data_IF_014987593689
#
_entry.id   IF_014987593689
#
_cell.length_a   1.000
_cell.length_b   1.000
_cell.length_c   1.000
_cell.angle_alpha   90.00
_cell.angle_beta   90.00
_cell.angle_gamma   90.00
#
_symmetry.space_group_name_H-M   'P 1'
#
loop_
_entity.id
_entity.type
_entity.pdbx_description
1 polymer ?
#
# COMPACT_ATOMS: atom_id res chain seq x y z
N UNK A 1 -14.57 11.01 -27.94
CA UNK A 1 -15.06 10.11 -27.46
C UNK A 1 -14.20 9.22 -27.43
N UNK A 2 -13.98 8.58 -25.75
CA UNK A 2 -12.95 7.81 -25.62
C UNK A 2 -14.12 6.58 -25.70
N UNK A 3 -13.27 5.72 -26.51
CA UNK A 3 -14.29 4.46 -26.98
C UNK A 3 -14.72 3.61 -25.96
N UNK A 4 -15.80 2.85 -26.10
CA UNK A 4 -16.45 1.91 -25.05
C UNK A 4 -15.35 0.55 -23.89
N UNK A 5 -14.31 0.00 -25.70
CA UNK A 5 -13.31 -0.61 -25.35
C UNK A 5 -11.86 0.00 -24.73
N UNK A 6 -11.78 1.51 -24.37
CA UNK A 6 -10.68 2.13 -23.72
C UNK A 6 -11.50 1.91 -22.07
N UNK A 7 -12.72 2.34 -22.21
CA UNK A 7 -13.15 2.21 -20.85
C UNK A 7 -12.93 1.30 -19.98
N UNK A 8 -13.30 0.39 -20.73
CA UNK A 8 -13.22 -1.58 -20.21
C UNK A 8 -11.72 -1.61 -19.63
N UNK A 9 -11.04 -1.27 -20.96
CA UNK A 9 -9.49 -1.77 -20.48
C UNK A 9 -8.85 -0.97 -19.57
N UNK A 10 -9.12 1.05 -19.07
CA UNK A 10 -9.25 1.52 -17.71
C UNK A 10 -9.45 0.82 -16.89
N UNK A 11 -10.56 -0.18 -16.82
CA UNK A 11 -10.97 -0.59 -15.44
C UNK A 11 -10.44 -1.68 -15.50
N UNK A 12 -9.99 -2.73 -16.41
CA UNK A 12 -9.24 -4.04 -16.32
C UNK A 12 -7.62 -3.44 -15.39
N UNK A 13 -7.03 -2.53 -16.01
CA UNK A 13 -6.31 -1.78 -15.70
C UNK A 13 -5.76 -1.25 -14.23
N UNK A 14 -6.92 -0.53 -14.01
CA UNK A 14 -7.18 -0.06 -12.17
C UNK A 14 -7.61 -1.19 -11.48
N UNK A 15 -7.89 -2.22 -11.51
CA UNK A 15 -7.97 -3.60 -11.28
C UNK A 15 -6.86 -4.43 -11.07
N UNK A 16 -6.17 -4.66 -11.73
CA UNK A 16 -5.03 -5.21 -11.99
C UNK A 16 -3.82 -4.29 -10.89
N UNK A 17 -3.85 -2.75 -11.13
CA UNK A 17 -3.09 -1.85 -10.32
C UNK A 17 -3.46 -2.17 -8.86
N UNK A 18 -4.95 -1.96 -8.21
CA UNK A 18 -5.35 -2.41 -7.05
C UNK A 18 -4.84 -3.80 -6.56
N UNK A 19 -4.72 -4.97 -7.19
CA UNK A 19 -4.44 -6.59 -6.95
C UNK A 19 -2.71 -6.57 -6.90
N UNK A 20 -2.08 -5.73 -7.52
CA UNK A 20 -0.36 -6.10 -7.68
C UNK A 20 -0.11 -4.85 -6.15
N UNK A 21 -0.72 -3.88 -5.82
CA UNK A 21 -0.70 -2.84 -5.24
C UNK A 21 -0.64 -4.07 -3.55
N UNK A 22 -1.63 -4.54 -3.45
CA UNK A 22 -2.01 -5.42 -2.30
C UNK A 22 -0.88 -6.33 -1.79
N UNK A 23 -0.91 -7.15 -3.21
CA UNK A 23 0.78 -8.20 -2.85
C UNK A 23 1.92 -7.74 -2.79
N UNK A 24 2.28 -6.21 -3.15
CA UNK A 24 3.19 -5.41 -2.71
C UNK A 24 3.44 -5.09 -1.43
N UNK A 25 2.11 -4.81 -0.35
CA UNK A 25 1.57 -4.51 0.82
C UNK A 25 2.23 -5.67 1.31
N UNK A 26 1.74 -6.96 1.00
CA UNK A 26 1.93 -8.36 1.82
C UNK A 26 3.35 -8.65 2.08
N UNK A 27 3.86 -8.78 0.41
CA UNK A 27 5.20 -8.20 0.59
C UNK A 27 6.21 -7.77 1.28
N UNK A 28 5.91 -6.54 1.55
CA UNK A 28 6.22 -6.09 2.53
C UNK A 28 6.28 -6.03 3.81
N UNK A 29 5.05 -6.36 4.50
CA UNK A 29 4.66 -6.87 5.93
C UNK A 29 5.93 -7.93 5.56
N UNK A 30 5.76 -8.92 4.64
CA UNK A 30 6.52 -9.91 5.47
C UNK A 30 8.04 -10.05 5.31
N UNK A 31 8.74 -8.88 4.31
CA UNK A 31 9.99 -8.65 4.68
C UNK A 31 10.46 -7.81 5.70
N UNK A 32 9.54 -6.97 6.38
CA UNK A 32 9.33 -6.57 7.58
C UNK A 32 9.89 -7.30 8.77
N UNK A 33 8.45 -8.46 8.69
CA UNK A 33 8.51 -9.43 10.08
C UNK A 33 9.73 -10.27 9.68
N UNK A 34 10.10 -10.37 8.98
CA UNK A 34 11.30 -11.39 8.83
C UNK A 34 12.70 -10.98 9.39
N UNK A 35 13.34 -9.58 9.45
CA UNK A 35 13.79 -9.06 10.03
C UNK A 35 13.76 -8.55 11.46
N UNK A 36 14.54 -9.02 12.34
CA UNK A 36 14.74 -9.40 13.86
C UNK A 36 14.71 -7.72 14.22
N UNK A 37 14.38 -7.37 15.31
CA UNK A 37 14.22 -5.93 15.63
C UNK A 37 15.22 -5.18 16.61
N UNK A 38 16.64 -5.91 16.12
CA UNK A 38 17.97 -5.29 16.77
C UNK A 38 19.01 -5.23 16.07
N UNK A 39 18.46 -5.68 14.40
CA UNK A 39 19.39 -5.56 13.08
C UNK A 39 18.98 -4.57 12.50
N UNK A 40 19.58 -3.40 13.71
CA UNK A 40 19.61 -1.81 12.75
C UNK A 40 20.34 -1.69 11.10
N UNK A 41 20.99 -2.54 10.81
CA UNK A 41 21.59 -2.49 9.17
C UNK A 41 20.88 -3.37 8.61
N UNK A 42 20.50 -4.35 8.65
CA UNK A 42 19.03 -4.99 8.02
C UNK A 42 17.83 -4.14 7.58
N UNK A 43 17.53 -3.53 8.75
CA UNK A 43 16.08 -2.50 8.73
C UNK A 43 16.49 -1.39 7.86
N UNK A 44 17.31 -0.79 7.51
CA UNK A 44 17.81 0.23 6.50
C UNK A 44 18.03 0.05 5.27
N UNK A 45 18.79 -1.19 5.16
CA UNK A 45 19.00 -2.21 3.95
C UNK A 45 17.14 -2.19 3.12
N UNK A 46 16.20 -2.74 4.00
CA UNK A 46 14.86 -2.93 3.90
C UNK A 46 14.41 -2.15 3.18
N UNK A 47 14.44 -0.98 4.30
CA UNK A 47 13.69 0.36 3.96
C UNK A 47 13.54 1.00 3.31
N UNK A 48 15.07 1.25 2.42
CA UNK A 48 15.60 1.33 1.08
C UNK A 48 15.11 1.09 -0.41
N UNK A 49 15.14 -0.67 0.16
CA UNK A 49 14.37 -1.44 -0.85
C UNK A 49 13.28 -1.07 -0.78
N UNK A 50 12.10 -1.11 0.04
CA UNK A 50 10.50 -0.73 -0.37
C UNK A 50 10.30 0.19 -0.52
N UNK A 51 10.96 1.32 -0.54
CA UNK A 51 10.97 2.78 -1.10
C UNK A 51 11.15 2.59 -2.61
N UNK A 52 12.43 1.95 -2.97
CA UNK A 52 12.45 2.04 -4.39
C UNK A 52 11.14 0.57 -4.60
N UNK A 53 10.93 -0.07 -4.38
CA UNK A 53 9.69 -1.27 -5.06
C UNK A 53 8.46 -0.04 -4.99
N UNK A 54 8.10 0.65 -4.33
CA UNK A 54 6.80 1.14 -4.08
C UNK A 54 7.28 2.51 -5.20
N UNK A 55 7.73 3.23 -5.38
CA UNK A 55 8.20 4.32 -6.53
C UNK A 55 8.49 3.59 -7.53
N UNK A 56 8.68 2.02 -8.01
CA UNK A 56 9.08 1.98 -9.13
C UNK A 56 7.61 1.27 -9.77
N UNK A 57 6.66 0.79 -8.92
CA UNK A 57 5.32 0.30 -9.20
C UNK A 57 4.42 1.17 -9.29
N UNK A 58 4.56 2.46 -8.41
CA UNK A 58 3.99 3.52 -8.53
C UNK A 58 4.31 4.62 -9.76
N UNK A 59 5.39 4.26 -10.43
CA UNK A 59 5.63 4.61 -11.87
C UNK A 59 5.63 4.39 -12.81
N UNK A 60 6.00 2.93 -13.19
CA UNK A 60 5.16 2.17 -13.80
C UNK A 60 3.67 2.37 -13.96
N UNK A 61 2.58 2.16 -12.80
CA UNK A 61 0.91 2.46 -13.13
C UNK A 61 0.66 3.84 -13.32
N UNK A 62 1.55 4.87 -13.26
CA UNK A 62 1.41 6.35 -13.62
C UNK A 62 2.10 6.13 -15.42
N UNK A 63 2.77 5.70 -15.60
CA UNK A 63 3.11 5.38 -17.23
C UNK A 63 2.07 4.64 -17.94
N UNK A 64 1.64 3.47 -17.69
CA UNK A 64 0.66 2.72 -18.14
C UNK A 64 -1.27 3.77 -17.75
N UNK A 65 -1.49 4.28 -17.15
CA UNK A 65 -2.25 5.62 -17.09
C UNK A 65 -2.22 6.38 -18.30
N UNK A 66 -1.09 6.82 -18.22
CA UNK A 66 -0.83 8.29 -19.01
C UNK A 66 -0.61 7.51 -20.58
N UNK A 67 -0.42 6.73 -20.82
CA UNK A 67 -0.46 5.68 -22.29
C UNK A 67 -2.22 5.43 -22.78
N UNK A 68 -2.99 4.81 -21.75
CA UNK A 68 -4.01 4.56 -21.66
C UNK A 68 -4.87 5.71 -22.05
N UNK A 69 -4.55 7.44 -21.25
CA UNK A 69 -5.35 8.47 -21.52
C UNK A 69 -4.19 9.87 -21.49
N UNK A 70 -3.75 10.13 -23.04
CA UNK A 70 -2.85 11.09 -23.03
C UNK A 70 -3.65 12.56 -23.14
N UNK A 71 -5.03 12.86 -22.61
CA UNK A 71 -6.06 14.08 -22.53
C UNK A 71 -6.16 14.01 -20.95
N UNK A 72 -5.67 13.46 -19.92
CA UNK A 72 -5.63 13.68 -18.48
C UNK A 72 -4.90 14.30 -17.82
N UNK A 73 -4.59 15.85 -17.48
CA UNK A 73 -3.74 16.62 -16.91
C UNK A 73 -3.29 15.28 -15.30
N UNK A 74 -2.25 15.22 -14.78
CA UNK A 74 -1.68 14.55 -13.93
C UNK A 74 -2.49 14.15 -12.55
N UNK A 75 -3.36 15.23 -12.27
CA UNK A 75 -4.37 15.72 -11.22
C UNK A 75 -5.35 14.21 -10.99
N UNK A 76 -5.56 13.39 -10.63
CA UNK A 76 -6.31 12.52 -10.17
C UNK A 76 -5.91 11.27 -9.44
N UNK A 77 -4.63 10.86 -8.80
CA UNK A 77 -4.59 9.23 -7.89
C UNK A 77 -3.62 9.84 -7.08
N UNK A 78 -3.75 11.08 -6.43
CA UNK A 78 -3.58 11.36 -4.50
C UNK A 78 -4.72 11.41 -4.10
N UNK A 79 -5.43 10.04 -3.93
CA UNK A 79 -6.31 9.63 -3.23
C UNK A 79 -6.88 8.62 -2.46
N UNK A 80 -5.46 7.56 -2.71
CA UNK A 80 -6.02 6.12 -1.95
C UNK A 80 -4.47 6.15 -1.15
N UNK A 81 -4.37 7.26 0.18
CA UNK A 81 -3.73 6.88 1.11
C UNK A 81 -4.48 5.30 2.00
N UNK A 82 -4.21 4.00 1.66
CA UNK A 82 -4.72 3.66 2.81
C UNK A 82 -3.09 3.90 3.66
N UNK A 83 -3.75 4.92 4.27
CA UNK A 83 -3.03 4.61 5.84
C UNK A 83 -3.94 3.02 6.44
N UNK A 84 -3.41 1.97 6.28
CA UNK A 84 -3.35 1.06 7.15
C UNK A 84 -2.25 1.40 7.82
N UNK A 85 -2.62 2.24 8.98
CA UNK A 85 -1.98 2.78 10.31
C UNK A 85 -2.75 1.25 11.00
N UNK A 86 -2.25 0.64 11.21
CA UNK A 86 -1.89 -0.39 12.78
C UNK A 86 -2.37 0.57 13.73
N UNK A 87 -2.85 1.13 13.53
CA UNK A 87 -3.85 1.07 15.43
C UNK A 87 -4.35 0.09 16.11
N UNK A 88 -2.77 0.02 16.15
CA UNK A 88 -2.51 -0.86 17.82
C UNK A 88 -3.88 0.00 18.93
N UNK A 89 -5.41 -0.12 18.50
CA UNK A 89 -6.21 0.36 19.94
C UNK A 89 -5.10 -0.76 21.05
N UNK A 90 -5.07 0.43 21.99
CA UNK A 90 -4.28 -0.10 23.25
C UNK A 90 -4.97 -1.86 23.70
N UNK A 91 -4.53 -3.07 23.78
CA UNK A 91 -5.44 -3.55 24.07
C UNK A 91 -5.38 -3.80 25.87
N UNK A 92 -6.38 -3.43 26.09
CA UNK A 92 -6.40 -3.35 27.94
C UNK A 92 -6.28 -5.03 28.19
N UNK A 93 -4.61 -5.10 28.97
CA UNK A 93 -4.41 -6.32 30.12
C UNK A 93 -4.90 -7.05 30.43
N UNK A 94 -5.21 -8.36 30.05
CA UNK A 94 -5.68 -9.16 31.12
C UNK A 94 -5.70 -8.50 32.39
N UNK A 95 -4.74 -8.27 32.88
CA UNK A 95 -4.90 -7.60 34.42
C UNK A 95 -5.45 -6.66 34.85
N UNK A 96 -5.49 -5.53 33.50
CA UNK A 96 -6.37 -4.28 34.28
C UNK A 96 -7.83 -4.77 34.16
N UNK A 97 -8.72 -5.70 32.89
CA UNK A 97 -9.98 -6.19 32.98
C UNK A 97 -10.42 -6.90 34.38
N UNK A 98 -9.11 -7.44 35.00
CA UNK A 98 -9.70 -7.89 36.33
C UNK A 98 -10.04 -6.84 37.45
N UNK A 99 -9.56 -5.64 37.59
CA UNK A 99 -9.48 -4.48 37.87
C UNK A 99 -10.70 -3.43 38.37
N UNK A 100 -10.88 -3.39 37.13
CA UNK A 100 -11.88 -2.99 36.87
C UNK A 100 -13.73 -3.70 37.83
N UNK A 101 -14.05 -2.75 38.75
CA UNK A 101 -15.55 -3.30 39.56
C UNK A 101 -16.50 -2.56 38.65
N UNK A 102 -17.43 -3.88 37.82
CA UNK A 102 -18.61 -3.57 37.31
C UNK A 102 -19.54 -3.21 38.03
N UNK A 103 -19.95 -1.85 38.11
CA UNK A 103 -20.73 -1.71 39.06
C UNK A 103 -22.22 -1.29 38.05
#
# INVERSE_FOLDING_TARGET
MIDEEDMSRLGQLKIAHRKERKELQSKIMSMKHSISNSDKKRKKELVAEIAKMEEEMKKRHEEELAELNPSLPEESVESIIVEEHEEKQPRISKAQRRRKPEN
#
